data_IF_531969580191
#
_entry.id   IF_531969580191
#
_cell.length_a   1.000
_cell.length_b   1.000
_cell.length_c   1.000
_cell.angle_alpha   90.00
_cell.angle_beta   90.00
_cell.angle_gamma   90.00
#
_symmetry.space_group_name_H-M   'P 1'
#
loop_
_entity.id
_entity.type
_entity.pdbx_description
1 polymer ?
#
# COMPACT_ATOMS: atom_id res chain seq x y z
N UNK A 1 20.59 3.68 17.85
CA UNK A 1 19.08 3.14 17.95
C UNK A 1 18.52 2.65 16.37
N UNK A 2 18.01 1.70 16.29
CA UNK A 2 17.79 1.21 15.03
C UNK A 2 16.27 1.97 14.64
N UNK A 3 15.88 3.23 13.61
CA UNK A 3 15.21 3.85 13.16
C UNK A 3 13.86 3.08 12.58
N UNK A 4 12.69 2.52 13.00
CA UNK A 4 11.32 1.68 12.64
C UNK A 4 11.03 2.54 11.13
N UNK A 5 10.91 1.57 10.50
CA UNK A 5 10.02 1.52 9.15
C UNK A 5 8.58 2.09 8.83
N UNK A 6 8.25 2.67 8.03
CA UNK A 6 6.52 2.77 8.40
C UNK A 6 6.16 2.44 6.65
N UNK A 7 5.18 1.81 6.51
CA UNK A 7 4.01 1.73 5.39
C UNK A 7 2.77 2.31 6.00
N UNK A 8 2.60 3.52 5.23
CA UNK A 8 1.29 4.13 5.24
C UNK A 8 0.21 2.79 4.38
N UNK A 9 -0.69 2.09 4.65
CA UNK A 9 -1.39 1.17 3.89
C UNK A 9 -2.74 1.70 3.54
N UNK A 10 -3.05 1.72 2.04
CA UNK A 10 -4.07 1.35 1.59
C UNK A 10 -4.91 0.80 1.46
N UNK A 11 -6.11 -0.25 1.63
CA UNK A 11 -6.81 -0.96 0.85
C UNK A 11 -7.46 -1.03 -0.65
N UNK A 12 -7.96 -0.49 -0.67
CA UNK A 12 -8.46 -0.63 -2.24
C UNK A 12 -7.58 -0.15 -3.17
N UNK A 13 -7.65 -0.45 -4.18
CA UNK A 13 -6.63 -0.68 -5.32
C UNK A 13 -5.22 -1.18 -4.73
N UNK A 14 -4.60 -0.91 -3.81
CA UNK A 14 -3.65 -2.04 -2.74
C UNK A 14 -3.84 -3.76 -2.99
N UNK A 15 -4.18 -3.73 -2.13
CA UNK A 15 -4.34 -5.12 -1.31
C UNK A 15 -5.99 -6.06 -1.75
N UNK A 16 -6.45 -5.31 -3.22
CA UNK A 16 -8.05 -5.29 -3.76
C UNK A 16 -7.56 -4.40 -5.43
N UNK A 17 -8.64 -5.14 -6.16
CA UNK A 17 -8.55 -4.48 -7.49
C UNK A 17 -9.51 -4.84 -8.19
N UNK A 18 -9.90 -3.86 -9.69
CA UNK A 18 -10.92 -4.63 -9.99
C UNK A 18 -11.72 -6.10 -10.20
N UNK A 19 -10.81 -6.67 -10.87
CA UNK A 19 -10.92 -8.45 -10.62
C UNK A 19 -11.16 -8.89 -9.56
N UNK A 20 -10.85 -8.48 -8.00
CA UNK A 20 -10.95 -9.20 -7.06
C UNK A 20 -12.74 -8.89 -6.73
N UNK A 21 -13.29 -8.26 -6.74
CA UNK A 21 -14.37 -7.75 -7.07
C UNK A 21 -15.64 -8.58 -8.00
N UNK A 22 -15.10 -8.24 -8.99
CA UNK A 22 -15.37 -9.56 -10.29
C UNK A 22 -15.82 -11.29 -9.89
N UNK A 23 -14.73 -11.37 -8.90
CA UNK A 23 -14.42 -13.05 -8.94
C UNK A 23 -15.26 -13.38 -7.60
N UNK A 24 -15.91 -12.54 -6.92
CA UNK A 24 -15.99 -12.57 -5.52
C UNK A 24 -15.84 -14.39 -5.04
N UNK A 25 -14.62 -13.72 -4.20
CA UNK A 25 -14.41 -15.69 -3.36
C UNK A 25 -15.31 -15.69 -2.62
N UNK A 26 -16.53 -16.34 -2.63
CA UNK A 26 -18.09 -16.74 -1.87
C UNK A 26 -17.47 -17.23 -1.03
N UNK A 27 -16.43 -18.44 -0.57
CA UNK A 27 -16.36 -18.76 0.83
C UNK A 27 -15.14 -18.40 1.41
N UNK A 28 -14.99 -17.31 1.13
CA UNK A 28 -13.61 -16.36 2.58
C UNK A 28 -13.77 -15.67 2.91
N UNK A 29 -13.36 -15.43 4.60
CA UNK A 29 -13.87 -14.81 5.33
C UNK A 29 -13.58 -13.19 4.88
N UNK A 30 -12.65 -12.81 3.80
CA UNK A 30 -12.38 -11.46 3.29
C UNK A 30 -12.41 -11.68 1.74
N UNK A 31 -14.00 -11.36 1.38
CA UNK A 31 -14.08 -11.71 0.18
C UNK A 31 -13.16 -10.36 -0.95
N UNK A 32 -13.48 -9.27 -0.06
CA UNK A 32 -13.08 -7.96 -1.10
C UNK A 32 -11.58 -8.01 -1.00
N UNK A 33 -10.38 -8.67 -0.85
CA UNK A 33 -9.48 -8.81 -0.93
C UNK A 33 -8.37 -9.84 -1.86
N UNK A 34 -7.18 -9.26 -2.40
CA UNK A 34 -6.61 -10.27 -3.25
C UNK A 34 -5.58 -11.22 -2.60
N UNK A 35 -5.83 -12.40 -2.97
CA UNK A 35 -4.45 -13.60 -2.19
C UNK A 35 -2.96 -13.00 -2.32
N UNK A 36 -3.21 -12.50 -4.11
CA UNK A 36 -1.65 -12.51 -4.67
C UNK A 36 -1.08 -11.10 -3.91
N UNK A 37 -1.96 -10.26 -3.64
CA UNK A 37 -1.33 -8.69 -3.58
C UNK A 37 -1.57 -8.97 -1.71
N UNK A 38 -2.04 -9.59 -1.12
CA UNK A 38 -1.50 -9.92 0.37
C UNK A 38 -0.40 -10.88 0.51
N UNK A 39 -0.45 -12.18 -0.21
CA UNK A 39 0.82 -12.49 -0.61
C UNK A 39 2.18 -11.82 -0.83
N UNK A 40 2.01 -11.13 -1.35
CA UNK A 40 3.02 -10.04 -2.22
C UNK A 40 3.48 -8.61 -0.62
N UNK A 41 2.30 -8.01 0.00
CA UNK A 41 2.87 -7.36 0.76
C UNK A 41 3.18 -8.16 2.28
N UNK A 42 2.76 -9.38 2.36
CA UNK A 42 3.78 -10.41 3.25
C UNK A 42 4.62 -10.87 3.02
N UNK A 43 5.14 -10.77 1.51
CA UNK A 43 6.61 -10.70 1.74
C UNK A 43 7.11 -9.16 1.60
N UNK A 44 6.58 -8.25 1.50
CA UNK A 44 7.47 -7.33 1.62
C UNK A 44 7.36 -6.92 2.88
N UNK A 45 6.61 -7.11 3.79
CA UNK A 45 6.72 -7.01 5.88
C UNK A 45 7.97 -7.73 6.01
N UNK A 46 8.08 -9.08 5.91
CA UNK A 46 8.98 -9.86 6.23
C UNK A 46 10.45 -9.24 5.27
N UNK A 47 11.08 -9.18 4.69
CA UNK A 47 12.01 -8.73 3.71
C UNK A 47 12.55 -7.21 4.53
N UNK A 48 12.04 -6.76 5.44
CA UNK A 48 12.28 -5.44 6.40
C UNK A 48 12.37 -5.93 7.57
N UNK A 49 13.66 -5.01 8.17
CA UNK A 49 13.82 -5.18 9.92
C UNK A 49 13.40 -4.37 10.29
N UNK A 50 11.83 -4.59 11.37
CA UNK A 50 11.57 -3.07 12.21
C UNK A 50 10.81 -2.63 11.31
N UNK A 51 10.30 -2.65 10.49
CA UNK A 51 8.94 -1.87 9.89
C UNK A 51 7.63 -2.47 10.53
N UNK A 52 6.85 -1.09 10.22
CA UNK A 52 5.55 -1.20 10.97
C UNK A 52 4.82 -0.63 10.36
N UNK A 53 3.29 -1.31 10.60
CA UNK A 53 1.94 -0.57 9.00
C UNK A 53 1.59 0.24 9.95
N UNK A 54 1.31 1.36 9.15
CA UNK A 54 -0.05 2.41 9.76
C UNK A 54 -1.28 2.43 8.33
N UNK A 55 -2.51 2.15 8.84
CA UNK A 55 -3.43 1.79 8.11
C UNK A 55 -4.18 3.02 7.74
N UNK A 56 -4.09 3.56 6.57
CA UNK A 56 -4.40 4.78 5.70
C UNK A 56 -5.47 4.69 4.83
N UNK A 57 -6.13 3.71 5.28
CA UNK A 57 -7.14 3.55 4.04
C UNK A 57 -8.62 3.61 5.06
N UNK A 58 -9.72 4.26 4.39
CA UNK A 58 -10.84 4.37 4.43
C UNK A 58 -11.48 3.48 5.05
N UNK A 59 -11.40 2.13 5.15
CA UNK A 59 -11.84 1.03 6.07
C UNK A 59 -11.37 1.04 7.67
N UNK A 60 -10.65 2.10 7.79
CA UNK A 60 -10.27 2.53 8.89
C UNK A 60 -11.69 2.87 10.06
N UNK A 61 -12.42 3.28 9.37
CA UNK A 61 -13.78 3.71 9.96
C UNK A 61 -14.53 2.87 9.99
N UNK A 62 -14.32 1.77 9.63
CA UNK A 62 -15.69 0.69 9.57
C UNK A 62 -15.26 -0.52 9.89
N UNK A 63 -15.67 -0.49 11.33
CA UNK A 63 -15.32 -1.77 11.95
C UNK A 63 -15.16 -3.34 11.12
N UNK A 64 -16.01 -3.92 10.79
CA UNK A 64 -16.77 -4.84 9.95
C UNK A 64 -15.16 -5.15 8.71
N UNK A 65 -15.09 -3.94 8.40
CA UNK A 65 -13.82 -4.08 7.30
C UNK A 65 -12.62 -4.12 8.10
N UNK A 66 -12.36 -3.43 8.64
CA UNK A 66 -11.23 -3.66 9.92
C UNK A 66 -11.31 -5.30 10.82
N UNK A 67 -12.04 -5.99 10.66
CA UNK A 67 -12.29 -6.94 11.01
C UNK A 67 -11.47 -8.08 10.02
N UNK A 68 -12.23 -8.05 8.32
CA UNK A 68 -12.02 -8.50 7.62
C UNK A 68 -10.33 -8.17 7.56
N UNK A 69 -9.99 -7.21 7.21
CA UNK A 69 -8.51 -7.00 6.75
C UNK A 69 -7.63 -7.66 8.08
N UNK A 70 -8.18 -7.62 9.81
CA UNK A 70 -7.23 -8.15 10.57
C UNK A 70 -7.28 -10.45 10.45
N UNK A 71 -8.27 -10.45 10.04
CA UNK A 71 -8.66 -11.89 9.70
C UNK A 71 -7.76 -12.37 8.50
N UNK A 72 -7.34 -11.46 7.09
CA UNK A 72 -6.93 -11.98 5.77
C UNK A 72 -5.06 -11.80 6.27
N UNK A 73 -5.07 -10.63 7.26
CA UNK A 73 -3.54 -10.43 7.83
C UNK A 73 -3.04 -11.52 8.48
N UNK A 74 -4.24 -11.89 9.50
CA UNK A 74 -3.93 -13.03 10.05
C UNK A 74 -3.44 -14.90 9.28
N UNK A 75 -4.38 -14.65 8.38
CA UNK A 75 -4.07 -16.17 7.25
C UNK A 75 -2.68 -15.62 6.87
N UNK A 76 -2.50 -14.73 6.54
CA UNK A 76 -1.17 -14.44 5.27
C UNK A 76 0.06 -14.24 6.50
N UNK A 77 -0.19 -14.29 7.59
CA UNK A 77 1.03 -14.35 8.54
C UNK A 77 1.84 -12.47 8.39
N UNK A 78 0.59 -11.54 7.89
CA UNK A 78 0.97 -10.28 7.90
C UNK A 78 0.85 -9.55 9.54
N UNK A 79 1.95 -8.95 10.16
CA UNK A 79 1.70 -8.19 11.43
C UNK A 79 0.51 -6.95 11.16
N UNK A 80 -0.16 -7.25 12.35
CA UNK A 80 -1.57 -6.06 12.25
C UNK A 80 -0.71 -4.71 12.48
N UNK A 81 -1.52 -4.05 11.93
CA UNK A 81 -0.84 -2.53 12.06
C UNK A 81 -0.81 -2.00 13.39
N UNK A 82 0.02 -1.17 13.56
CA UNK A 82 0.14 -0.56 14.83
C UNK A 82 -0.80 0.63 15.42
N UNK A 83 -0.96 1.14 14.05
CA UNK A 83 -2.10 2.64 14.30
C UNK A 83 -2.67 2.77 12.99
N UNK A 84 -3.31 3.98 12.79
CA UNK A 84 -4.09 4.27 12.00
C UNK A 84 -3.95 5.85 12.18
N UNK A 85 -4.09 6.84 10.58
CA UNK A 85 -3.86 7.76 10.30
C UNK A 85 -5.48 8.40 10.34
N UNK A 86 -5.09 9.77 11.09
CA UNK A 86 -6.19 11.03 11.96
C UNK A 86 -7.21 10.79 10.60
N UNK A 87 -8.85 10.94 10.73
CA UNK A 87 -9.37 11.32 10.19
C UNK A 87 -9.77 12.54 9.96
N UNK A 88 -9.75 13.02 8.96
CA UNK A 88 -9.51 14.96 9.11
C UNK A 88 -10.82 15.20 8.17
N UNK A 89 -11.94 16.02 9.08
CA UNK A 89 -12.74 16.88 7.95
C UNK A 89 -12.70 17.60 6.91
N UNK A 90 -14.05 17.23 5.88
CA UNK A 90 -13.83 18.27 4.48
C UNK A 90 -13.31 19.60 5.13
N UNK A 91 -13.95 20.15 5.58
CA UNK A 91 -13.38 21.75 5.85
C UNK A 91 -11.99 22.46 6.32
N UNK A 92 -11.26 20.73 6.57
CA UNK A 92 -10.09 21.38 6.97
C UNK A 92 -9.39 20.73 5.67
N UNK A 93 -9.96 20.46 4.32
CA UNK A 93 -8.88 20.47 2.97
C UNK A 93 -8.78 19.05 3.46
N UNK A 94 -9.13 17.79 3.65
CA UNK A 94 -8.86 16.82 3.40
C UNK A 94 -8.05 16.04 1.95
N UNK A 95 -7.04 15.53 2.43
CA UNK A 95 -6.26 14.68 1.99
C UNK A 95 -5.70 14.16 2.47
N UNK A 96 -5.38 12.35 2.02
CA UNK A 96 -5.07 11.23 2.45
C UNK A 96 -3.34 11.63 2.51
N UNK A 97 -2.34 12.74 1.93
CA UNK A 97 -1.00 13.37 2.23
C UNK A 97 -1.07 14.06 3.58
N UNK A 98 -1.95 14.51 3.33
CA UNK A 98 -2.31 15.55 4.82
C UNK A 98 -2.53 14.50 6.39
N UNK A 99 -3.56 13.57 6.04
CA UNK A 99 -3.73 12.77 7.42
C UNK A 99 -2.70 12.02 7.97
N UNK A 100 -1.30 11.82 6.78
CA UNK A 100 -0.46 10.85 6.73
C UNK A 100 0.67 11.68 7.92
N UNK A 101 0.18 13.25 6.82
CA UNK A 101 1.31 14.58 7.64
C UNK A 101 1.37 14.65 9.05
N UNK A 102 -0.05 14.49 9.23
CA UNK A 102 -0.46 15.15 10.76
C UNK A 102 0.20 13.68 11.60
N UNK A 103 -0.28 11.96 11.48
CA UNK A 103 0.40 11.10 12.08
C UNK A 103 1.68 11.50 12.11
N UNK A 104 2.52 11.68 11.37
CA UNK A 104 4.33 11.88 10.98
C UNK A 104 4.42 13.11 12.24
N UNK A 105 4.13 14.02 12.03
CA UNK A 105 3.98 15.49 13.43
C UNK A 105 3.67 14.78 14.83
N UNK A 106 2.56 14.05 14.84
CA UNK A 106 2.54 13.66 16.38
C UNK A 106 3.01 12.74 16.84
N UNK A 107 3.67 11.77 15.71
CA UNK A 107 4.51 10.61 15.88
C UNK A 107 6.08 10.56 15.90
N UNK A 108 6.39 11.71 15.59
CA UNK A 108 7.70 12.22 15.53
C UNK A 108 8.35 11.24 14.47
N UNK A 109 7.99 10.62 13.72
CA UNK A 109 8.33 10.28 12.56
C UNK A 109 9.06 11.21 10.92
N UNK A 110 10.16 10.91 10.49
CA UNK A 110 10.47 11.47 9.58
C UNK A 110 10.37 11.02 8.33
N UNK A 111 10.14 11.90 7.10
CA UNK A 111 9.46 11.20 5.70
C UNK A 111 10.43 10.23 5.15
N UNK A 112 11.72 10.05 5.27
CA UNK A 112 13.12 9.61 4.79
C UNK A 112 12.30 8.10 5.56
N UNK A 113 11.99 7.83 6.83
CA UNK A 113 11.35 6.25 7.01
C UNK A 113 10.28 5.74 6.59
N UNK A 114 9.58 6.45 5.93
CA UNK A 114 8.43 5.56 5.47
C UNK A 114 8.22 5.38 3.83
N UNK A 115 7.69 4.72 3.49
CA UNK A 115 6.65 5.07 2.34
C UNK A 115 4.97 5.08 2.42
N UNK A 116 4.46 5.21 0.93
CA UNK A 116 3.44 5.07 1.16
C UNK A 116 2.34 3.78 0.06
N UNK A 117 1.59 3.23 0.02
CA UNK A 117 1.16 2.36 -0.85
C UNK A 117 -0.48 2.30 -1.14
N UNK A 118 -0.74 3.37 -2.43
CA UNK A 118 -2.08 3.90 -1.84
C UNK A 118 -2.25 3.98 -4.10
N UNK A 119 -3.78 4.08 -4.35
CA UNK A 119 -3.70 3.61 -5.68
C UNK A 119 -4.35 5.62 -6.07
N UNK A 120 -4.01 6.41 -5.27
CA UNK A 120 -4.70 7.81 -5.49
C UNK A 120 -3.41 8.81 -5.24
N UNK A 121 -3.26 9.56 -5.67
CA UNK A 121 -2.03 10.66 -5.71
C UNK A 121 -2.36 11.95 -4.95
N UNK A 122 -3.32 12.47 -3.95
CA UNK A 122 -3.30 13.13 -3.24
C UNK A 122 -2.58 13.12 -1.76
N UNK A 123 -1.09 13.25 -2.11
CA UNK A 123 -0.52 12.51 -1.21
C UNK A 123 0.61 13.82 -0.92
N UNK A 124 -0.05 15.29 -0.98
CA UNK A 124 0.48 16.48 -0.91
C UNK A 124 1.41 16.60 -1.04
N UNK A 125 2.82 17.12 0.11
CA UNK A 125 4.43 17.16 -0.17
C UNK A 125 4.86 15.38 0.17
N UNK A 126 4.19 14.26 -0.07
CA UNK A 126 4.70 12.89 0.13
C UNK A 126 4.84 12.15 -1.13
N UNK A 127 4.35 13.03 -2.00
CA UNK A 127 4.37 12.28 -3.62
C UNK A 127 5.98 10.99 -3.79
N UNK A 128 7.11 11.92 -3.39
CA UNK A 128 8.23 10.99 -3.58
C UNK A 128 8.19 9.81 -2.51
N UNK A 129 7.23 9.70 -1.66
CA UNK A 129 6.69 8.92 -0.75
C UNK A 129 6.15 7.51 -1.22
N UNK A 130 5.28 8.17 -1.93
CA UNK A 130 4.18 6.86 -2.91
C UNK A 130 5.08 6.58 -3.75
N UNK A 131 4.24 4.81 -3.69
CA UNK A 131 4.14 3.73 -4.64
C UNK A 131 2.70 3.51 -4.86
N UNK A 132 2.88 4.70 -6.17
CA UNK A 132 1.31 4.23 -6.94
C UNK A 132 0.91 3.05 -7.14
N UNK A 133 -0.24 2.32 -6.73
CA UNK A 133 -0.85 0.83 -7.60
C UNK A 133 -1.80 1.69 -8.57
N UNK A 134 -2.70 0.41 -8.89
CA UNK A 134 -3.72 0.93 -10.05
C UNK A 134 -4.63 -0.18 -9.63
N UNK A 135 -6.14 0.39 -9.28
CA UNK A 135 -7.37 -0.63 -8.85
C UNK A 135 -7.28 -1.30 -9.98
N UNK A 136 -7.69 -0.82 -11.59
CA UNK A 136 -8.00 -1.27 -12.85
C UNK A 136 -6.68 -2.19 -13.44
N UNK A 137 -5.67 -2.15 -13.01
CA UNK A 137 -4.21 -3.12 -13.28
C UNK A 137 -3.67 -4.03 -12.11
N UNK A 138 -5.02 -4.66 -11.04
CA UNK A 138 -4.70 -5.46 -10.56
C UNK A 138 -3.70 -5.09 -9.14
N UNK A 139 -4.36 -3.91 -8.87
CA UNK A 139 -3.23 -3.36 -7.35
C UNK A 139 -2.18 -3.73 -7.04
N UNK A 140 -1.51 -4.32 -5.94
CA UNK A 140 0.28 -4.41 -5.15
C UNK A 140 0.58 -5.28 -6.19
N UNK A 141 1.48 -5.35 -6.87
CA UNK A 141 2.20 -6.46 -7.61
C UNK A 141 4.01 -6.37 -7.15
N UNK A 142 4.25 -7.10 -8.40
CA UNK A 142 6.11 -7.85 -7.63
C UNK A 142 7.15 -6.15 -7.86
N UNK A 143 6.13 -5.55 -9.33
CA UNK A 143 6.99 -4.14 -9.13
C UNK A 143 6.87 -3.15 -8.57
N UNK A 144 6.01 -3.21 -7.70
CA UNK A 144 5.51 -2.70 -6.63
C UNK A 144 6.45 -2.82 -5.18
N UNK A 145 5.86 -4.29 -5.12
CA UNK A 145 7.23 -4.61 -4.06
C UNK A 145 8.95 -4.27 -3.80
N UNK A 146 9.26 -4.37 -5.49
CA UNK A 146 10.80 -4.17 -5.61
C UNK A 146 11.19 -2.54 -5.61
N UNK A 147 9.98 -2.17 -5.82
CA UNK A 147 10.45 -0.23 -5.62
C UNK A 147 10.59 -0.08 -4.32
N UNK A 148 9.29 -0.90 -3.28
CA UNK A 148 9.14 -0.76 -1.67
C UNK A 148 10.54 -1.17 -1.30
N UNK A 149 10.85 -2.34 -1.73
CA UNK A 149 12.18 -2.73 -1.04
C UNK A 149 13.27 -1.84 -1.24
N UNK A 150 13.12 -1.28 -2.58
CA UNK A 150 14.63 -0.61 -2.70
C UNK A 150 14.31 1.08 -1.63
N UNK A 151 13.64 1.32 -2.00
CA UNK A 151 12.94 2.58 -1.04
C UNK A 151 13.29 2.34 0.98
N UNK A 152 12.98 1.12 1.14
CA UNK A 152 12.61 0.73 2.70
C UNK A 152 14.63 0.66 2.69
N UNK A 153 15.23 0.08 2.19
CA UNK A 153 16.69 -0.03 2.43
C UNK A 153 17.40 0.96 2.73
N UNK A 154 17.00 1.84 2.17
CA UNK A 154 16.92 3.32 2.26
C UNK A 154 17.96 3.82 0.64
N UNK A 155 17.83 3.31 -0.22
CA UNK A 155 18.38 3.57 -1.36
C UNK A 155 17.71 4.63 -2.07
N UNK A 156 17.87 5.68 -2.38
CA UNK A 156 17.62 6.89 -2.98
C UNK A 156 17.36 6.72 -4.29
N UNK A 157 16.17 7.26 -4.52
CA UNK A 157 15.04 6.96 -6.19
C UNK A 157 15.93 7.83 -6.54
N UNK A 158 16.96 7.69 -7.35
CA UNK A 158 17.65 8.41 -8.68
C UNK A 158 16.65 8.75 -9.63
N UNK A 159 16.93 9.42 -10.81
CA UNK A 159 15.60 9.72 -11.95
C UNK A 159 15.88 8.67 -12.97
N UNK A 160 17.42 7.67 -13.08
CA UNK A 160 17.49 6.56 -13.70
C UNK A 160 16.28 5.67 -13.03
N UNK A 161 16.56 5.29 -11.53
CA UNK A 161 15.91 4.19 -11.12
C UNK A 161 14.51 4.43 -11.22
N UNK A 162 13.98 5.83 -11.17
CA UNK A 162 12.48 5.75 -11.34
C UNK A 162 12.37 5.20 -13.01
N UNK A 163 13.07 5.54 -13.86
CA UNK A 163 12.94 5.24 -15.52
C UNK A 163 12.55 4.25 -15.61
N UNK A 164 13.36 3.31 -14.77
CA UNK A 164 13.80 1.73 -15.08
C UNK A 164 12.14 1.23 -13.92
N UNK A 165 12.21 1.97 -12.93
CA UNK A 165 10.73 1.21 -12.43
C UNK A 165 9.15 1.54 -13.31
N UNK A 166 9.38 2.49 -13.55
CA UNK A 166 8.39 3.19 -14.71
C UNK A 166 8.29 2.65 -15.86
N UNK A 167 9.34 2.00 -16.60
CA UNK A 167 9.05 0.75 -17.92
C UNK A 167 8.89 -0.43 -17.61
N UNK A 168 9.44 -1.04 -16.10
CA UNK A 168 8.88 -2.43 -15.82
C UNK A 168 7.57 -2.35 -15.32
N UNK A 169 7.01 -0.90 -15.00
CA UNK A 169 5.41 -0.83 -14.70
C UNK A 169 4.64 -1.43 -16.07
N UNK A 170 4.98 -0.58 -16.98
CA UNK A 170 4.31 -0.07 -18.51
C UNK A 170 4.54 -1.72 -19.09
N UNK A 171 5.86 -2.84 -18.85
CA UNK A 171 6.16 -4.28 -19.32
C UNK A 171 5.13 -4.80 -18.32
N UNK A 172 4.79 -5.03 -17.37
CA UNK A 172 4.17 -5.93 -16.61
C UNK A 172 2.38 -5.31 -17.22
N UNK A 173 2.24 -4.21 -17.09
CA UNK A 173 0.77 -3.91 -17.87
C UNK A 173 0.57 -4.54 -19.14
N UNK A 174 1.57 -4.04 -20.29
CA UNK A 174 1.21 -4.91 -21.41
C UNK A 174 0.83 -5.95 -21.07
N UNK A 175 1.38 -6.90 -20.41
CA UNK A 175 1.61 -8.43 -20.61
C UNK A 175 0.41 -8.88 -20.12
N UNK A 176 0.22 -8.31 -18.63
CA UNK A 176 -1.41 -8.36 -18.21
C UNK A 176 -2.22 -8.36 -19.33
N UNK A 177 -2.51 -6.87 -20.21
CA UNK A 177 -3.09 -7.37 -21.32
C UNK A 177 -3.24 -8.21 -21.86
N UNK A 178 -2.48 -8.39 -22.88
CA UNK A 178 -2.12 -9.55 -23.68
C UNK A 178 -2.21 -10.93 -23.27
N UNK A 179 -2.53 -11.54 -21.88
CA UNK A 179 -3.33 -12.85 -20.97
C UNK A 179 -4.58 -12.41 -21.42
N UNK A 180 -4.84 -11.43 -20.78
CA UNK A 180 -6.39 -11.13 -20.54
C UNK A 180 -7.11 -11.20 -22.20
N UNK A 181 -6.41 -10.77 -23.26
CA UNK A 181 -7.32 -10.74 -24.21
C UNK A 181 -6.91 -12.19 -25.03
N UNK A 182 -6.26 -13.22 -24.67
CA UNK A 182 -6.26 -14.36 -24.99
C UNK A 182 -7.37 -15.94 -24.15
#
# INVERSE_FOLDING_TARGET
MNKGKYIFLDVDGVLNHHETYKKKHVNSLYPDLDPECLALFSKLVHSIDYVHIVLSSSWRLIESDMDRLEAAFKEFGIPKWIDITPYLEYEQGKTRGKEINQWLKENHVRKDQIIILDDNTDMADLKDRLIQTDFMNGGFKEVHLKKALHMLKGNHMTKETKEIFEALEAANNTLDNLYKAL
#
